data_IF_481029750805
#
_entry.id   IF_481029750805
#
_cell.length_a   1.000
_cell.length_b   1.000
_cell.length_c   1.000
_cell.angle_alpha   90.00
_cell.angle_beta   90.00
_cell.angle_gamma   90.00
#
_symmetry.space_group_name_H-M   'P 1'
#
loop_
_entity.id
_entity.type
_entity.pdbx_description
1 polymer ?
#
# COMPACT_ATOMS: atom_id res chain seq x y z
N UNK A 1 -10.27 3.78 -1.97
CA UNK A 1 -10.88 1.71 -1.53
C UNK A 1 -11.99 1.91 -2.33
N UNK A 2 -11.84 0.78 -3.18
CA UNK A 2 -12.95 0.36 -3.99
C UNK A 2 -13.81 -0.84 -3.14
N UNK A 3 -15.31 -0.76 -2.83
CA UNK A 3 -16.20 -1.57 -1.93
C UNK A 3 -16.20 -1.09 -1.04
N UNK A 4 -16.88 -2.09 0.19
CA UNK A 4 -17.28 -0.84 1.15
C UNK A 4 -17.79 -2.44 1.94
N UNK A 5 -16.89 -2.34 3.10
CA UNK A 5 -16.64 -3.83 3.74
C UNK A 5 -18.20 -3.96 4.65
N UNK A 6 -18.72 -5.26 4.63
CA UNK A 6 -19.68 -5.54 5.34
C UNK A 6 -21.15 -5.12 4.55
N UNK A 7 -21.24 -4.72 3.44
CA UNK A 7 -22.70 -4.51 2.59
C UNK A 7 -22.68 -5.28 1.65
N UNK A 8 -23.95 -6.05 1.49
CA UNK A 8 -24.42 -6.90 0.81
C UNK A 8 -23.70 -7.80 -0.59
N UNK A 9 -22.97 -8.57 -0.72
CA UNK A 9 -22.88 -9.24 -2.12
C UNK A 9 -22.35 -8.36 -2.99
N UNK A 10 -20.38 -8.85 -2.63
CA UNK A 10 -19.41 -7.63 -3.76
C UNK A 10 -18.54 -8.49 -4.16
N UNK A 11 -17.69 -8.09 -5.15
CA UNK A 11 -16.14 -8.36 -5.38
C UNK A 11 -15.74 -9.19 -3.92
N UNK A 12 -14.76 -10.46 -4.32
CA UNK A 12 -13.96 -10.77 -3.02
C UNK A 12 -13.05 -9.76 -2.29
N UNK A 13 -12.50 -10.37 -1.33
CA UNK A 13 -11.32 -9.54 -1.00
C UNK A 13 -10.25 -9.47 -1.45
N UNK A 14 -9.97 -10.40 -2.36
CA UNK A 14 -8.74 -10.43 -3.46
C UNK A 14 -9.32 -9.99 -4.24
N UNK A 15 -10.25 -10.14 -5.68
CA UNK A 15 -11.14 -9.20 -6.11
C UNK A 15 -11.07 -8.05 -5.84
N UNK A 16 -11.03 -7.48 -5.12
CA UNK A 16 -10.77 -5.88 -4.62
C UNK A 16 -9.69 -5.34 -4.82
N UNK A 17 -8.66 -6.16 -4.16
CA UNK A 17 -7.15 -5.85 -4.21
C UNK A 17 -6.34 -6.27 -5.88
N UNK A 18 -7.02 -7.09 -6.46
CA UNK A 18 -6.73 -7.07 -7.86
C UNK A 18 -6.89 -5.54 -8.56
N UNK A 19 -8.47 -5.82 -8.10
CA UNK A 19 -8.76 -4.46 -8.72
C UNK A 19 -8.21 -2.64 -8.23
N UNK A 20 -7.78 -2.66 -7.20
CA UNK A 20 -6.95 -1.80 -6.99
C UNK A 20 -5.71 -1.41 -7.53
N UNK A 21 -4.93 -2.43 -7.25
CA UNK A 21 -3.39 -2.72 -7.81
C UNK A 21 -3.88 -2.31 -9.76
N UNK A 22 -4.99 -3.01 -10.50
CA UNK A 22 -5.46 -2.74 -11.52
C UNK A 22 -5.29 -0.92 -12.30
N UNK A 23 -6.10 -0.10 -11.26
CA UNK A 23 -6.60 0.93 -11.71
C UNK A 23 -5.28 1.82 -11.04
N UNK A 24 -4.18 1.42 -10.58
CA UNK A 24 -2.97 1.95 -10.51
C UNK A 24 -1.93 1.80 -11.80
N UNK A 25 -1.95 0.46 -11.98
CA UNK A 25 -1.34 -0.08 -13.08
C UNK A 25 -1.54 0.89 -14.52
N UNK A 26 -3.08 1.21 -14.34
CA UNK A 26 -3.59 1.92 -15.43
C UNK A 26 -3.05 3.09 -15.76
N UNK A 27 -2.47 3.69 -14.92
CA UNK A 27 -1.76 5.31 -15.17
C UNK A 27 -0.28 5.00 -15.63
N UNK A 28 -0.06 4.35 -15.58
CA UNK A 28 1.59 3.38 -16.46
C UNK A 28 2.63 3.91 -15.81
N UNK A 29 2.89 4.11 -14.44
CA UNK A 29 4.26 4.64 -14.03
C UNK A 29 5.41 3.82 -14.08
N UNK A 30 6.50 4.70 -14.51
CA UNK A 30 7.79 4.24 -14.82
C UNK A 30 8.35 3.74 -12.93
N UNK A 31 7.55 3.84 -11.91
CA UNK A 31 8.07 3.28 -10.83
C UNK A 31 6.62 2.95 -10.17
N UNK A 32 6.83 1.96 -9.63
CA UNK A 32 5.26 1.40 -8.80
C UNK A 32 5.74 1.06 -6.63
N UNK A 33 5.48 1.40 -6.42
CA UNK A 33 5.53 1.02 -4.99
C UNK A 33 4.18 0.03 -4.31
N UNK A 34 4.16 -1.20 -4.04
CA UNK A 34 2.99 -2.74 -3.64
C UNK A 34 3.58 -2.55 -2.37
N UNK A 35 2.76 -2.20 -1.24
CA UNK A 35 2.97 -2.37 -0.56
C UNK A 35 1.81 -3.89 0.16
N UNK A 36 2.17 -5.28 0.57
CA UNK A 36 1.99 -6.13 1.19
C UNK A 36 0.78 -6.78 -0.41
N UNK A 37 0.98 -6.56 -1.44
CA UNK A 37 0.22 -6.72 -2.85
C UNK A 37 -0.15 -8.15 -2.53
N UNK A 38 0.28 -9.45 -1.79
CA UNK A 38 -0.18 -10.63 -1.56
C UNK A 38 -1.02 -11.07 -0.66
N UNK A 39 -0.48 -10.20 0.38
CA UNK A 39 -1.82 -10.33 1.81
C UNK A 39 -3.28 -10.77 1.57
N UNK A 40 -3.93 -11.86 2.09
CA UNK A 40 -5.26 -12.11 1.90
C UNK A 40 -5.21 -12.79 0.97
N UNK A 41 -4.95 -12.64 -0.39
CA UNK A 41 -4.58 -14.18 -1.42
C UNK A 41 -4.41 -15.47 -1.41
N UNK A 42 -4.78 -16.21 -1.69
CA UNK A 42 -4.62 -17.56 -1.76
C UNK A 42 -2.91 -17.91 -2.81
N UNK A 43 -2.48 -18.87 -2.68
CA UNK A 43 -1.12 -19.19 -3.28
C UNK A 43 -1.38 -19.00 -5.18
N UNK A 44 -2.33 -19.19 -5.69
CA UNK A 44 -2.22 -19.24 -7.00
C UNK A 44 -2.82 -17.59 -7.41
N UNK A 45 -3.70 -16.95 -7.01
CA UNK A 45 -3.87 -15.60 -6.99
C UNK A 45 -2.93 -14.82 -6.64
N UNK A 46 -1.96 -15.15 -5.70
CA UNK A 46 -0.58 -14.39 -5.24
C UNK A 46 0.33 -14.35 -6.11
N UNK A 47 0.52 -16.00 -6.99
CA UNK A 47 1.11 -15.63 -8.47
C UNK A 47 1.12 -14.94 -9.32
N UNK A 48 -0.10 -15.04 -9.18
CA UNK A 48 -0.58 -14.20 -10.97
C UNK A 48 -0.69 -13.02 -10.91
N UNK A 49 -0.43 -12.26 -9.42
CA UNK A 49 -0.15 -10.82 -9.12
C UNK A 49 0.83 -10.52 -9.43
N UNK A 50 2.02 -11.12 -8.83
CA UNK A 50 3.52 -11.38 -9.14
C UNK A 50 3.72 -11.10 -10.41
N UNK A 51 3.32 -12.05 -11.04
CA UNK A 51 3.39 -12.32 -12.36
C UNK A 51 3.01 -11.10 -13.24
N UNK A 52 1.84 -10.74 -13.04
CA UNK A 52 1.53 -9.21 -14.01
C UNK A 52 2.59 -8.41 -13.17
N UNK A 53 3.82 -8.23 -12.35
CA UNK A 53 4.33 -7.15 -11.74
C UNK A 53 6.12 -7.77 -12.97
N UNK A 54 5.86 -8.79 -12.68
CA UNK A 54 7.57 -9.14 -13.32
C UNK A 54 7.13 -8.76 -14.63
N UNK A 55 5.73 -9.00 -15.11
CA UNK A 55 5.65 -8.62 -16.41
C UNK A 55 5.99 -7.30 -17.05
N UNK A 56 5.36 -6.88 -15.96
CA UNK A 56 5.36 -5.55 -16.43
C UNK A 56 7.23 -4.73 -16.14
N UNK A 57 7.83 -5.56 -15.10
CA UNK A 57 8.86 -5.06 -15.25
C UNK A 57 10.11 -4.77 -15.86
N UNK A 58 9.24 -6.62 -16.63
CA UNK A 58 10.22 -6.77 -18.18
C UNK A 58 10.18 -6.10 -19.33
N UNK A 59 9.16 -4.63 -19.26
CA UNK A 59 8.67 -3.60 -20.22
C UNK A 59 9.34 -2.34 -19.77
N UNK A 60 9.97 -2.63 -18.99
CA UNK A 60 10.91 -1.39 -18.01
C UNK A 60 10.66 -0.58 -17.41
N UNK A 61 9.72 -1.04 -16.15
CA UNK A 61 9.28 -0.62 -14.93
C UNK A 61 10.03 -1.12 -14.29
N UNK A 62 10.21 -0.36 -13.11
CA UNK A 62 10.83 -0.58 -11.58
C UNK A 62 9.57 -0.82 -10.87
N UNK A 63 9.25 -2.06 -10.27
CA UNK A 63 8.75 -2.21 -8.90
C UNK A 63 9.16 -2.65 -7.85
N UNK A 64 8.88 -2.02 -6.54
CA UNK A 64 8.91 -1.93 -5.14
C UNK A 64 8.30 -2.56 -4.55
N UNK A 65 8.25 -3.73 -3.67
CA UNK A 65 6.83 -4.58 -3.14
C UNK A 65 7.38 -5.05 -1.94
N UNK A 66 6.69 -5.29 -0.90
CA UNK A 66 6.66 -5.90 0.10
C UNK A 66 5.82 -6.82 0.08
N UNK A 67 6.30 -8.34 0.66
CA UNK A 67 6.14 -9.34 0.64
C UNK A 67 6.25 -9.96 1.99
N UNK A 68 5.39 -10.00 2.93
CA UNK A 68 5.52 -11.01 4.10
C UNK A 68 5.61 -12.64 3.39
N UNK A 69 6.51 -13.26 4.26
CA UNK A 69 6.49 -14.96 4.01
C UNK A 69 6.07 -15.63 2.41
N UNK A 70 6.89 -15.31 1.38
CA UNK A 70 6.33 -15.81 0.42
C UNK A 70 6.39 -17.02 -0.36
N UNK A 71 6.38 -17.76 -0.83
CA UNK A 71 6.03 -18.76 -1.08
C UNK A 71 7.57 -19.57 -2.04
N UNK A 72 7.89 -20.79 -1.80
CA UNK A 72 9.31 -20.69 -2.82
C UNK A 72 8.81 -20.58 -4.24
N UNK A 73 7.87 -20.81 -4.65
CA UNK A 73 7.85 -20.07 -6.06
C UNK A 73 7.61 -19.07 -6.36
N UNK A 74 6.96 -18.31 -5.49
CA UNK A 74 6.90 -16.54 -5.33
C UNK A 74 8.20 -15.95 -5.20
N UNK A 75 8.73 -16.82 -4.24
CA UNK A 75 10.23 -16.39 -4.38
C UNK A 75 11.43 -16.38 -5.82
N UNK A 76 11.07 -17.11 -6.41
CA UNK A 76 11.82 -18.05 -7.47
C UNK A 76 11.35 -16.74 -8.62
N UNK A 77 10.31 -15.92 -8.14
CA UNK A 77 10.07 -14.76 -9.58
C UNK A 77 10.91 -13.61 -9.81
N UNK A 78 11.60 -13.21 -8.41
CA UNK A 78 12.38 -12.06 -7.44
C UNK A 78 13.60 -11.70 -8.48
N UNK A 79 13.74 -10.68 -9.27
CA UNK A 79 14.78 -10.15 -9.96
C UNK A 79 15.91 -10.35 -8.47
N UNK A 80 15.76 -8.89 -7.29
CA UNK A 80 16.44 -8.83 -6.73
C UNK A 80 15.59 -8.75 -4.82
N UNK A 81 16.40 -9.25 -4.24
CA UNK A 81 16.23 -9.47 -2.81
C UNK A 81 16.30 -7.91 -1.81
N UNK A 82 15.72 -7.19 -1.12
CA UNK A 82 16.25 -6.73 0.22
C UNK A 82 15.34 -7.17 1.34
N UNK A 83 16.50 -7.69 2.31
CA UNK A 83 16.08 -7.76 3.57
C UNK A 83 16.75 -7.06 4.79
N UNK A 84 15.54 -6.71 5.58
CA UNK A 84 15.59 -5.54 6.68
C UNK A 84 15.45 -5.98 8.22
N UNK A 85 16.33 -6.14 8.66
CA UNK A 85 16.18 -6.95 10.69
C UNK A 85 16.11 -5.17 11.23
N UNK A 86 15.74 -5.15 12.22
CA UNK A 86 16.12 -3.92 13.22
C UNK A 86 16.08 -2.26 12.43
N UNK A 87 15.67 -2.64 11.29
CA UNK A 87 16.09 -1.00 10.44
C UNK A 87 16.86 -0.86 10.10
N UNK A 88 18.40 -1.97 9.62
CA UNK A 88 19.13 -2.11 9.46
C UNK A 88 19.28 -2.82 8.11
N UNK A 89 19.79 -2.80 7.15
CA UNK A 89 19.71 -3.85 5.60
C UNK A 89 20.72 -5.11 5.96
N UNK A 90 20.00 -5.97 6.36
CA UNK A 90 21.13 -7.25 6.14
C UNK A 90 21.29 -7.65 4.75
N UNK A 91 21.20 -7.14 3.61
CA UNK A 91 21.06 -8.07 2.40
C UNK A 91 20.30 -7.28 1.54
N UNK A 92 21.28 -6.78 -0.01
CA UNK A 92 20.55 -6.20 -0.43
C UNK A 92 21.31 -6.75 -1.78
N UNK A 93 20.41 -7.74 -3.09
CA UNK A 93 21.12 -7.60 -4.18
C UNK A 93 20.27 -8.81 -5.07
N UNK A 94 20.85 -9.70 -6.08
CA UNK A 94 20.21 -10.57 -6.70
C UNK A 94 20.18 -11.84 -5.37
N UNK A 95 18.83 -12.60 -6.27
CA UNK A 95 18.30 -13.70 -5.25
C UNK A 95 19.14 -14.88 -5.66
N UNK A 96 20.17 -15.37 -5.96
CA UNK A 96 21.49 -16.01 -5.96
C UNK A 96 22.19 -15.68 -5.59
N UNK A 97 22.83 -14.46 -5.61
CA UNK A 97 23.75 -14.30 -4.33
C UNK A 97 23.59 -14.10 -2.98
N UNK A 98 22.28 -13.79 -2.57
CA UNK A 98 21.81 -13.78 -1.16
C UNK A 98 22.40 -15.38 -0.52
N UNK A 99 22.10 -16.61 -1.34
CA UNK A 99 22.36 -17.77 -0.91
C UNK A 99 24.00 -17.96 -0.35
N UNK A 100 25.02 -17.18 -1.71
CA UNK A 100 26.11 -16.98 -1.44
C UNK A 100 26.61 -16.30 0.16
N UNK A 101 26.09 -14.94 0.23
CA UNK A 101 26.42 -14.28 1.29
C UNK A 101 26.07 -14.97 2.44
N UNK A 102 24.90 -15.35 2.62
CA UNK A 102 24.41 -16.29 4.05
C UNK A 102 25.42 -17.26 4.32
N UNK A 103 25.68 -18.17 3.61
CA UNK A 103 26.66 -19.10 3.43
C UNK A 103 28.28 -19.10 4.07
N UNK A 104 28.83 -18.17 3.43
CA UNK A 104 30.15 -17.76 3.95
C UNK A 104 30.10 -17.18 5.23
N UNK A 105 28.90 -16.78 5.70
CA UNK A 105 28.49 -16.15 7.23
C UNK A 105 28.12 -17.61 8.30
N UNK A 106 28.49 -18.62 7.57
CA UNK A 106 28.30 -19.78 8.32
C UNK A 106 26.35 -20.26 8.57
N UNK A 107 25.60 -19.75 7.66
CA UNK A 107 24.44 -19.49 7.41
C UNK A 107 23.78 -20.47 6.33
N UNK A 108 23.92 -21.59 6.00
CA UNK A 108 23.82 -22.30 4.59
C UNK A 108 22.31 -22.99 4.75
N UNK A 109 21.40 -22.55 3.82
CA UNK A 109 20.15 -22.97 3.59
C UNK A 109 19.84 -24.94 3.38
N UNK A 110 19.36 -25.30 3.71
CA UNK A 110 19.21 -26.41 3.67
C UNK A 110 18.24 -26.92 2.31
N UNK A 111 18.80 -27.86 1.51
CA UNK A 111 17.67 -28.01 0.20
C UNK A 111 15.95 -28.20 -0.25
N UNK A 112 15.60 -28.71 0.96
CA UNK A 112 14.58 -29.09 1.58
C UNK A 112 13.54 -28.10 2.13
N UNK A 113 14.16 -26.95 2.55
CA UNK A 113 13.66 -25.55 3.10
C UNK A 113 12.87 -24.32 1.87
N UNK A 114 12.57 -23.56 2.08
CA UNK A 114 11.86 -22.40 1.28
C UNK A 114 13.32 -21.37 2.14
N UNK A 115 13.72 -21.03 1.03
CA UNK A 115 14.98 -20.24 1.23
C UNK A 115 14.42 -18.33 1.61
N UNK A 116 13.53 -17.97 1.42
CA UNK A 116 13.01 -16.45 1.65
C UNK A 116 12.41 -17.00 3.25
N UNK A 117 11.81 -18.32 3.80
CA UNK A 117 11.26 -18.56 5.32
C UNK A 117 13.15 -18.64 6.24
N UNK A 118 14.25 -19.17 5.07
CA UNK A 118 15.65 -19.13 6.08
C UNK A 118 16.18 -17.97 6.48
N UNK A 119 16.06 -17.58 5.51
CA UNK A 119 16.17 -15.76 5.47
C UNK A 119 15.94 -14.88 6.61
N UNK A 120 14.32 -15.14 6.81
CA UNK A 120 13.68 -14.57 7.26
C UNK A 120 13.68 -14.92 8.63
N UNK A 121 13.91 -16.19 9.20
CA UNK A 121 14.21 -17.07 10.54
C UNK A 121 15.31 -17.06 10.99
N UNK A 122 16.56 -16.39 10.24
CA UNK A 122 17.59 -16.09 10.72
C UNK A 122 17.80 -14.84 10.67
N UNK A 123 17.19 -13.89 10.69
CA UNK A 123 16.74 -12.40 10.75
C UNK A 123 15.73 -12.07 12.23
N UNK A 124 14.81 -13.01 12.38
CA UNK A 124 14.60 -13.21 13.29
C UNK A 124 14.78 -12.87 14.80
N UNK A 125 14.10 -11.98 15.18
CA UNK A 125 14.57 -11.87 17.33
C UNK A 125 13.38 -13.01 17.87
N UNK A 126 13.77 -14.16 18.25
CA UNK A 126 13.17 -15.24 19.35
C UNK A 126 12.85 -14.45 20.53
N UNK A 127 11.91 -14.55 20.93
CA UNK A 127 11.42 -14.05 22.50
C UNK A 127 12.65 -15.51 23.62
N UNK A 128 13.47 -15.16 24.04
CA UNK A 128 14.41 -15.65 25.24
C UNK A 128 15.39 -16.18 24.85
N UNK A 129 16.00 -15.82 23.50
CA UNK A 129 17.43 -15.45 23.09
C UNK A 129 17.54 -14.31 22.00
N UNK A 130 17.02 -13.24 22.82
CA UNK A 130 16.98 -11.63 21.71
C UNK A 130 18.54 -11.32 22.08
N UNK A 131 18.96 -11.72 23.09
CA UNK A 131 21.07 -11.00 22.81
C UNK A 131 21.52 -11.46 21.82
N UNK A 132 21.49 -12.99 21.82
CA UNK A 132 22.29 -13.71 21.01
C UNK A 132 21.68 -13.01 19.40
N UNK A 133 20.10 -13.27 19.32
CA UNK A 133 19.47 -12.97 18.15
C UNK A 133 20.40 -11.59 17.39
N UNK A 134 19.75 -10.83 18.24
CA UNK A 134 20.76 -9.33 17.92
C UNK A 134 22.22 -8.99 17.72
N UNK A 135 22.54 -9.71 18.06
CA UNK A 135 24.25 -9.66 17.93
C UNK A 135 24.37 -10.62 16.74
N UNK A 136 23.54 -11.40 16.71
CA UNK A 136 23.73 -12.16 14.45
C UNK A 136 23.27 -10.84 14.03
N UNK A 137 22.09 -10.48 14.06
CA UNK A 137 21.45 -9.68 13.40
C UNK A 137 22.68 -8.61 12.72
N UNK A 138 23.40 -7.93 13.97
CA UNK A 138 23.97 -6.96 13.82
C UNK A 138 25.35 -7.42 13.05
N UNK A 139 25.82 -8.45 13.80
CA UNK A 139 27.39 -8.81 12.70
C UNK A 139 26.92 -9.12 11.22
N UNK A 140 25.93 -9.86 10.74
CA UNK A 140 25.34 -10.00 9.31
C UNK A 140 25.12 -8.78 8.58
N UNK A 141 24.57 -7.31 9.17
CA UNK A 141 24.08 -6.42 8.70
C UNK A 141 25.32 -5.24 8.84
N UNK A 142 26.41 -5.73 9.89
CA UNK A 142 27.97 -4.89 9.45
C UNK A 142 28.89 -5.79 8.34
N UNK A 143 28.94 -6.84 8.16
CA UNK A 143 29.16 -7.79 7.29
C UNK A 143 28.66 -7.26 6.00
N UNK A 144 27.42 -7.45 5.80
CA UNK A 144 27.11 -6.30 4.30
C UNK A 144 27.42 -5.19 4.05
N UNK A 145 27.24 -4.70 4.74
CA UNK A 145 27.75 -2.86 4.84
C UNK A 145 29.97 -2.99 4.33
N UNK A 146 30.45 -3.90 5.04
CA UNK A 146 31.39 -3.86 4.52
C UNK A 146 31.93 -4.45 3.26
N UNK A 147 30.71 -4.95 2.95
CA UNK A 147 30.86 -5.96 1.92
C UNK A 147 30.97 -5.52 0.51
N UNK A 148 31.99 -6.34 -0.70
CA UNK A 148 31.93 -5.43 -1.83
C UNK A 148 30.24 -5.34 -2.65
N UNK A 149 29.46 -6.13 -2.28
CA UNK A 149 28.40 -5.85 -2.88
C UNK A 149 27.61 -4.22 -2.07
N UNK A 150 27.74 -4.14 -0.48
CA UNK A 150 26.82 -3.26 0.24
C UNK A 150 27.70 -1.61 -0.15
N UNK A 151 29.15 -1.82 -0.53
CA UNK A 151 30.09 -0.20 -0.99
C UNK A 151 29.48 -0.91 -2.01
N UNK A 152 29.33 -1.26 -3.33
CA UNK A 152 28.86 -0.81 -4.69
C UNK A 152 27.76 -0.53 -4.56
N UNK A 153 26.51 -0.74 -3.95
CA UNK A 153 25.21 -0.22 -3.96
C UNK A 153 24.88 1.39 -3.14
N UNK A 154 26.00 1.44 -2.50
CA UNK A 154 26.44 2.36 -0.96
C UNK A 154 27.01 3.94 -2.32
N UNK A 155 28.27 3.17 -3.03
CA UNK A 155 28.59 4.09 -3.74
C UNK A 155 27.47 4.29 -4.96
N UNK A 156 26.98 3.25 -5.46
CA UNK A 156 25.79 3.79 -6.84
C UNK A 156 25.13 5.10 -5.70
N UNK A 157 24.33 4.57 -5.08
CA UNK A 157 23.41 5.45 -3.68
C UNK A 157 24.29 6.95 -3.75
N UNK A 158 25.68 6.96 -3.37
CA UNK A 158 26.41 8.13 -3.26
C UNK A 158 26.51 8.92 -4.65
N UNK A 159 26.39 8.03 -6.04
CA UNK A 159 26.77 8.51 -7.46
C UNK A 159 25.20 9.21 -7.75
N UNK A 160 24.40 8.48 -7.55
CA UNK A 160 22.72 8.99 -7.66
C UNK A 160 22.72 9.78 -6.87
N UNK A 161 22.50 10.27 -5.62
CA UNK A 161 23.05 11.30 -4.89
C UNK A 161 23.64 12.72 -5.13
N UNK A 162 24.30 12.60 -5.87
CA UNK A 162 25.14 13.93 -5.78
C UNK A 162 25.42 14.54 -7.43
N UNK A 163 25.67 13.49 -8.57
CA UNK A 163 26.17 14.21 -9.73
C UNK A 163 25.10 13.47 -10.65
N UNK A 164 24.64 12.61 -10.82
CA UNK A 164 24.08 12.20 -12.55
C UNK A 164 22.72 11.84 -12.45
N UNK A 165 21.56 12.00 -11.11
CA UNK A 165 20.36 11.51 -11.32
C UNK A 165 20.15 13.92 -11.42
N UNK A 166 20.93 14.73 -11.54
CA UNK A 166 20.61 15.93 -11.87
C UNK A 166 20.83 16.50 -13.23
N UNK A 167 21.05 15.55 -13.97
CA UNK A 167 21.22 15.78 -15.58
C UNK A 167 20.26 15.23 -16.37
N UNK A 168 19.94 13.93 -16.33
CA UNK A 168 19.12 13.04 -16.92
C UNK A 168 17.87 12.68 -16.40
N UNK A 169 17.66 12.82 -15.05
CA UNK A 169 16.80 12.45 -14.07
C UNK A 169 16.02 14.30 -14.14
N UNK A 170 16.47 15.06 -14.24
CA UNK A 170 15.99 16.67 -15.00
C UNK A 170 15.60 16.38 -16.54
N UNK A 171 16.11 15.97 -17.17
CA UNK A 171 15.57 16.12 -18.60
C UNK A 171 14.38 15.08 -18.91
N UNK A 172 14.58 13.73 -17.42
CA UNK A 172 13.10 13.17 -17.97
C UNK A 172 12.14 14.10 -17.19
N UNK A 173 12.29 13.95 -15.79
CA UNK A 173 11.41 15.10 -14.43
C UNK A 173 10.74 16.19 -15.68
N UNK A 174 12.01 16.97 -16.75
CA UNK A 174 11.51 18.49 -16.29
C UNK A 174 10.69 18.21 -17.86
N UNK A 175 10.38 17.10 -18.33
CA UNK A 175 9.67 17.01 -19.71
C UNK A 175 8.81 16.48 -18.99
N UNK A 176 8.67 15.30 -18.23
CA UNK A 176 7.51 14.63 -17.45
C UNK A 176 6.39 16.14 -16.52
N UNK A 177 7.44 16.33 -15.63
CA UNK A 177 6.97 17.59 -14.87
C UNK A 177 6.06 18.50 -15.46
N UNK A 178 6.72 19.19 -16.40
CA UNK A 178 5.85 20.28 -17.51
C UNK A 178 4.78 19.80 -18.31
N UNK A 179 4.76 18.63 -18.53
CA UNK A 179 3.62 17.95 -19.71
C UNK A 179 2.62 17.83 -18.46
N UNK A 180 2.61 17.43 -17.11
CA UNK A 180 1.79 17.14 -15.97
C UNK A 180 2.34 17.86 -14.85
N UNK A 181 1.46 18.95 -14.79
CA UNK A 181 1.47 19.85 -13.23
C UNK A 181 0.82 18.64 -12.59
N UNK A 182 1.45 18.56 -11.13
CA UNK A 182 0.82 17.51 -9.71
C UNK A 182 -0.47 17.04 -10.08
N UNK A 183 -1.10 17.63 -11.54
CA UNK A 183 -2.60 16.78 -11.40
C UNK A 183 -2.62 16.65 -13.35
N UNK A 184 -2.75 15.46 -13.97
CA UNK A 184 -2.78 15.17 -15.13
C UNK A 184 -4.26 15.45 -15.92
N UNK A 185 -4.79 16.57 -15.12
CA UNK A 185 -6.14 16.46 -14.96
C UNK A 185 -6.74 18.15 -14.80
N UNK A 186 -7.29 19.01 -15.58
CA UNK A 186 -7.70 20.16 -14.75
C UNK A 186 -8.85 20.41 -13.91
N UNK A 187 -8.89 21.59 -13.18
CA UNK A 187 -9.64 21.33 -12.16
C UNK A 187 -10.96 21.54 -12.06
N UNK A 188 -11.89 21.33 -13.39
CA UNK A 188 -13.49 21.37 -13.59
C UNK A 188 -13.70 19.97 -13.98
N UNK A 189 -12.96 19.49 -14.30
CA UNK A 189 -12.40 18.02 -15.14
C UNK A 189 -12.67 17.21 -14.10
N UNK A 190 -11.70 17.42 -12.63
CA UNK A 190 -11.90 16.72 -11.56
C UNK A 190 -13.01 17.08 -10.94
N UNK A 191 -13.46 18.15 -10.79
CA UNK A 191 -14.96 18.25 -9.63
C UNK A 191 -16.12 17.59 -10.74
N UNK A 192 -16.14 17.62 -11.82
CA UNK A 192 -17.08 16.55 -12.47
C UNK A 192 -17.19 15.83 -12.76
N UNK A 193 -15.57 15.02 -12.60
CA UNK A 193 -15.54 13.72 -12.28
C UNK A 193 -16.03 13.29 -10.83
N UNK A 194 -15.84 13.80 -9.92
CA UNK A 194 -15.42 13.70 -8.08
C UNK A 194 -17.48 13.78 -8.29
N UNK A 195 -18.40 15.22 -8.57
CA UNK A 195 -19.52 15.33 -8.58
C UNK A 195 -19.99 14.22 -9.32
N UNK A 196 -20.33 13.82 -10.84
CA UNK A 196 -20.30 12.51 -11.15
C UNK A 196 -20.60 11.32 -10.57
N UNK A 197 -19.55 10.63 -10.11
CA UNK A 197 -19.08 9.89 -9.09
C UNK A 197 -20.24 9.71 -7.96
N UNK A 198 -20.03 10.81 -7.13
CA UNK A 198 -20.61 11.12 -5.93
C UNK A 198 -22.61 10.76 -6.31
N UNK A 199 -23.00 11.86 -7.54
CA UNK A 199 -24.17 11.39 -7.78
C UNK A 199 -24.54 9.53 -8.18
N UNK A 200 -23.78 9.47 -8.74
CA UNK A 200 -23.64 7.87 -9.35
C UNK A 200 -23.49 6.97 -7.79
N UNK A 201 -22.79 7.03 -7.20
CA UNK A 201 -22.59 6.43 -5.86
C UNK A 201 -24.34 6.96 -4.53
N UNK A 202 -24.48 8.17 -4.50
CA UNK A 202 -25.65 7.89 -3.91
C UNK A 202 -27.15 7.65 -4.53
N UNK A 203 -27.14 7.63 -6.01
CA UNK A 203 -28.47 6.99 -6.50
C UNK A 203 -28.37 5.63 -6.65
N UNK A 204 -27.51 5.08 -6.48
CA UNK A 204 -27.01 4.01 -6.11
C UNK A 204 -27.60 3.17 -4.65
N UNK A 205 -28.06 4.37 -3.76
CA UNK A 205 -28.15 4.06 -2.44
C UNK A 205 -29.35 4.25 -2.28
N UNK A 206 -30.70 4.19 -2.60
CA UNK A 206 -31.99 4.22 -2.38
C UNK A 206 -32.32 4.60 -1.10
N UNK A 207 -31.84 3.36 -0.22
CA UNK A 207 -32.17 4.13 1.01
C UNK A 207 -31.63 4.95 1.89
N UNK A 208 -30.59 5.61 1.75
CA UNK A 208 -30.11 6.67 2.42
C UNK A 208 -30.69 7.74 1.55
N UNK A 209 -31.11 8.11 0.33
CA UNK A 209 -32.40 8.24 -0.18
C UNK A 209 -33.71 8.69 0.42
N UNK A 210 -34.26 7.50 0.74
CA UNK A 210 -35.60 7.67 1.58
C UNK A 210 -35.34 8.14 2.47
N UNK A 211 -34.47 7.74 3.65
CA UNK A 211 -34.66 7.76 5.11
C UNK A 211 -34.47 9.33 5.19
N UNK A 212 -32.97 10.17 4.13
CA UNK A 212 -32.96 12.01 4.21
C UNK A 212 -34.26 12.53 3.94
N UNK A 213 -35.20 12.28 2.61
CA UNK A 213 -35.94 12.31 2.31
C UNK A 213 -37.06 12.70 3.48
N UNK A 214 -37.31 11.13 4.03
CA UNK A 214 -38.00 11.08 5.08
C UNK A 214 -38.02 12.03 6.65
N UNK A 215 -37.01 12.09 6.65
CA UNK A 215 -36.48 13.03 7.96
C UNK A 215 -36.78 14.76 7.54
N UNK A 216 -36.48 14.59 5.77
CA UNK A 216 -36.84 16.03 5.35
C UNK A 216 -38.21 16.17 5.68
N UNK A 217 -39.14 15.80 5.13
CA UNK A 217 -40.56 15.50 5.70
C UNK A 217 -41.10 16.29 6.86
N UNK A 218 -40.70 15.15 7.65
CA UNK A 218 -40.52 14.70 8.94
C UNK A 218 -40.71 16.58 9.76
N UNK A 219 -39.14 16.96 9.18
CA UNK A 219 -38.65 18.34 9.42
C UNK A 219 -39.47 19.69 9.33
N UNK A 220 -39.97 19.40 8.06
CA UNK A 220 -41.13 20.50 7.73
C UNK A 220 -42.13 20.26 7.83
N UNK A 221 -42.88 19.20 8.43
CA UNK A 221 -43.98 19.17 9.16
C UNK A 221 -44.30 19.64 10.47
N UNK A 222 -43.00 19.31 11.80
CA UNK A 222 -42.74 19.83 12.89
C UNK A 222 -42.83 21.03 13.05
N UNK A 223 -42.04 21.72 12.72
CA UNK A 223 -40.79 23.02 12.37
C UNK A 223 -42.14 24.06 12.24
N UNK A 224 -42.90 24.30 11.85
CA UNK A 224 -44.17 25.06 11.60
C UNK A 224 -45.65 24.64 12.61
N UNK A 225 -45.55 23.99 13.58
CA UNK A 225 -46.28 23.09 14.39
C UNK A 225 -45.62 24.08 15.82
N UNK A 226 -44.67 23.27 15.78
CA UNK A 226 -43.64 23.63 17.22
C UNK A 226 -43.57 25.77 17.36
N UNK A 227 -43.26 26.27 16.06
CA UNK A 227 -43.36 27.60 15.76
C UNK A 227 -44.46 28.18 15.82
N UNK A 228 -45.58 27.94 15.74
CA UNK A 228 -47.01 28.16 15.92
C UNK A 228 -47.10 28.02 17.38
N UNK A 229 -46.72 27.21 18.01
CA UNK A 229 -47.08 26.62 19.73
C UNK A 229 -46.17 27.95 20.42
N UNK A 230 -44.68 27.78 20.22
CA UNK A 230 -43.78 28.41 20.76
C UNK A 230 -44.67 30.67 20.74
N UNK A 231 -44.90 30.66 19.99
CA UNK A 231 -45.68 32.07 19.49
C UNK A 231 -47.12 32.36 20.29
N UNK A 232 -47.43 31.47 20.23
CA UNK A 232 -48.69 31.22 21.27
C UNK A 232 -48.79 31.43 22.36
N UNK A 233 -47.41 31.01 23.08
CA UNK A 233 -47.32 31.38 24.58
C UNK A 233 -46.97 30.21 25.38
N UNK A 234 -47.88 28.75 24.47
CA UNK A 234 -47.57 27.63 25.39
C UNK A 234 -47.01 26.83 25.67
N UNK A 235 -45.61 26.95 24.83
CA UNK A 235 -44.11 26.38 25.75
C UNK A 235 -43.32 27.28 26.67
N UNK A 236 -43.21 27.42 27.59
CA UNK A 236 -42.80 27.84 28.39
C UNK A 236 -41.33 27.20 28.12
N UNK A 237 -40.09 28.06 27.48
CA UNK A 237 -38.79 27.42 27.21
C UNK A 237 -37.68 26.30 28.07
N UNK A 238 -38.18 26.76 29.49
CA UNK A 238 -38.14 26.38 31.00
C UNK A 238 -38.33 24.50 31.01
N UNK A 239 -39.41 24.71 30.55
CA UNK A 239 -39.36 22.85 30.64
C UNK A 239 -38.92 22.16 29.94
N UNK A 240 -38.71 22.58 28.07
CA UNK A 240 -37.80 21.82 27.24
C UNK A 240 -36.41 21.07 27.66
N UNK A 241 -35.70 21.48 28.50
CA UNK A 241 -34.63 21.82 29.00
C UNK A 241 -34.06 20.87 30.23
N UNK A 242 -35.08 20.47 30.85
CA UNK A 242 -34.91 19.74 31.61
C UNK A 242 -36.09 18.08 31.30
N UNK A 243 -36.55 18.12 30.46
CA UNK A 243 -36.43 16.73 29.71
C UNK A 243 -36.01 15.85 28.51
N UNK A 244 -34.43 16.55 28.23
CA UNK A 244 -33.80 15.95 27.09
C UNK A 244 -32.45 16.08 28.04
N UNK A 245 -32.35 16.05 29.37
CA UNK A 245 -31.08 15.78 29.83
C UNK A 245 -31.23 13.93 30.29
#
# INVERSE_FOLDING_TARGET
MVGIPGRLKGISGGEMKRLAFACEVLTDPPLLFCDEPTSGLDSFMAQNVVGVMKALAEKGKTIVATIHQPSSELYAMFDRLLLMAEGRTAYLGDVDGAFDFFNRHGYACPPNFNPADFFIHTLAIVPGDEENCRKRVFELCDAFETSEDGLAIKDLANRGGVEEGSSKLQSIDDEVVMKTGVYKAGWFAQLNAVVWRSFVSISREPLILKVRLFQTVVFCQELPIFLREHFNGMYRVDVYFLSKM
#
